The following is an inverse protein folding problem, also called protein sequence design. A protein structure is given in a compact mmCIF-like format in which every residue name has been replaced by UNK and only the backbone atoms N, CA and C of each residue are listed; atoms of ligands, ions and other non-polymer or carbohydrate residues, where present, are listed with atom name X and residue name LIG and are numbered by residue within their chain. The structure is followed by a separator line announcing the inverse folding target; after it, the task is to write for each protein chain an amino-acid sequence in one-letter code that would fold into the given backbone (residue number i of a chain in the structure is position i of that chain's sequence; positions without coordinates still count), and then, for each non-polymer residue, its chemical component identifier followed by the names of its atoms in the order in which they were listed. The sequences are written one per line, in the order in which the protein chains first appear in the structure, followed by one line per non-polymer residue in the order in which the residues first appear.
data_IF_927975111416
#
_entry.id   IF_927975111416
#
_cell.length_a   1.000
_cell.length_b   1.000
_cell.length_c   1.000
_cell.angle_alpha   90.00
_cell.angle_beta   90.00
_cell.angle_gamma   90.00
#
_symmetry.space_group_name_H-M   'P 1'
#
loop_
_entity.id
_entity.type
_entity.pdbx_description
1 polymer ?
#
# COMPACT_ATOMS: atom_id res chain seq x y z
N UNK A 1 -7.28 -8.49 9.81
CA UNK A 1 -6.13 -7.37 9.50
C UNK A 1 -6.59 -6.08 10.77
N UNK A 2 -5.48 -5.50 11.50
CA UNK A 2 -5.90 -4.27 12.39
C UNK A 2 -6.38 -3.19 11.49
N UNK A 3 -6.54 -2.52 11.98
CA UNK A 3 -7.16 -1.19 12.01
C UNK A 3 -7.55 -0.77 10.39
N UNK A 4 -8.76 -1.83 10.24
CA UNK A 4 -8.61 -1.57 8.38
C UNK A 4 -9.78 -0.26 7.73
N UNK A 5 -8.72 0.38 6.77
CA UNK A 5 -9.08 1.69 6.36
C UNK A 5 -10.87 1.61 6.17
N UNK A 6 -11.40 2.79 6.60
CA UNK A 6 -12.53 3.32 5.88
C UNK A 6 -12.74 3.50 4.27
N UNK A 7 -14.00 3.45 4.31
CA UNK A 7 -15.04 3.72 2.99
C UNK A 7 -13.77 4.71 2.22
N UNK A 8 -14.59 6.07 3.46
CA UNK A 8 -13.77 7.26 3.01
C UNK A 8 -11.98 7.20 2.70
N UNK A 9 -11.57 6.20 3.28
CA UNK A 9 -10.19 6.61 3.19
C UNK A 9 -10.32 5.75 1.38
N UNK A 10 -10.35 4.77 1.42
CA UNK A 10 -10.84 4.00 0.22
C UNK A 10 -10.97 4.42 -1.00
N UNK A 11 -11.96 5.45 -0.88
CA UNK A 11 -12.70 6.27 -1.90
C UNK A 11 -11.53 7.16 -2.62
N UNK A 12 -10.99 7.83 -1.33
CA UNK A 12 -9.45 8.82 -1.73
C UNK A 12 -8.84 8.31 -2.50
N UNK A 13 -8.22 7.00 -2.85
CA UNK A 13 -7.36 6.35 -3.51
C UNK A 13 -7.85 6.36 -5.52
N UNK A 14 -6.88 6.64 -6.27
CA UNK A 14 -6.89 6.85 -7.64
C UNK A 14 -7.16 5.73 -7.81
N UNK A 15 -8.14 5.47 -9.08
CA UNK A 15 -8.58 4.09 -9.54
C UNK A 15 -7.02 3.35 -10.40
N UNK A 16 -7.48 2.53 -10.63
CA UNK A 16 -5.71 1.76 -11.32
C UNK A 16 -6.51 2.36 -12.56
N UNK A 17 -5.19 2.36 -13.16
CA UNK A 17 -4.73 2.94 -14.86
C UNK A 17 -4.77 4.88 -14.89
N UNK A 18 -5.79 5.36 -13.69
CA UNK A 18 -6.05 6.46 -14.13
C UNK A 18 -4.30 7.75 -13.32
N UNK A 19 -3.60 6.64 -13.15
CA UNK A 19 -2.01 7.69 -13.00
C UNK A 19 -1.07 6.94 -13.72
N UNK A 20 -1.66 6.51 -14.98
CA UNK A 20 -0.11 5.75 -15.88
C UNK A 20 0.73 6.81 -16.28
N UNK A 21 -0.21 7.72 -16.62
CA UNK A 21 1.04 8.86 -17.13
C UNK A 21 1.77 9.64 -16.14
N UNK A 22 1.42 9.28 -14.57
CA UNK A 22 2.53 9.62 -13.73
C UNK A 22 3.46 8.96 -13.42
N UNK A 23 4.52 9.44 -13.81
CA UNK A 23 6.06 8.47 -13.12
C UNK A 23 6.26 8.23 -11.72
N UNK A 24 6.23 7.08 -11.32
CA UNK A 24 6.24 6.06 -10.19
C UNK A 24 6.53 7.03 -9.05
N UNK A 25 7.42 7.43 -9.40
CA UNK A 25 8.24 8.37 -8.17
C UNK A 25 7.31 9.88 -8.05
N UNK A 26 6.61 9.60 -8.52
CA UNK A 26 5.31 11.46 -8.61
C UNK A 26 3.76 10.40 -8.18
N UNK A 27 3.79 9.04 -7.88
CA UNK A 27 2.69 8.69 -7.55
C UNK A 27 2.07 8.89 -6.14
N UNK A 28 1.13 9.41 -6.03
CA UNK A 28 0.97 9.43 -4.93
C UNK A 28 0.27 8.40 -3.83
N UNK A 29 1.05 7.82 -2.68
CA UNK A 29 0.99 6.70 -1.62
C UNK A 29 -0.24 7.09 -0.62
N UNK A 30 -1.54 6.24 -0.64
CA UNK A 30 -2.67 6.71 0.07
C UNK A 30 -2.84 5.59 1.49
N UNK A 31 -1.91 4.73 1.44
CA UNK A 31 -2.39 3.51 2.60
C UNK A 31 -1.03 3.41 2.52
N UNK A 32 -1.12 2.34 3.79
CA UNK A 32 0.73 2.00 4.24
C UNK A 32 0.14 0.85 5.08
N UNK A 33 0.07 -0.42 4.27
CA UNK A 33 -0.10 -1.75 5.18
C UNK A 33 1.30 -2.44 5.64
N UNK A 34 0.92 -3.10 6.71
CA UNK A 34 2.63 -3.55 7.47
C UNK A 34 2.64 -4.84 8.41
N UNK A 35 3.51 -5.82 7.88
CA UNK A 35 3.78 -6.93 8.98
C UNK A 35 4.96 -7.26 9.29
N UNK A 36 5.97 -6.96 10.12
CA UNK A 36 6.75 -8.05 10.48
C UNK A 36 8.14 -7.75 8.99
N UNK A 37 8.39 -6.43 8.69
CA UNK A 37 9.13 -6.57 7.34
C UNK A 37 8.54 -6.06 6.39
N UNK A 38 7.34 -6.84 5.93
CA UNK A 38 6.34 -6.26 4.60
C UNK A 38 6.15 -5.63 5.14
N UNK A 39 5.71 -4.91 3.55
CA UNK A 39 4.97 -3.20 3.66
C UNK A 39 4.81 -3.62 2.44
N UNK A 40 3.66 -2.65 2.54
CA UNK A 40 2.38 -2.39 1.20
C UNK A 40 2.39 -0.95 0.81
N UNK A 41 2.80 -0.53 -0.14
CA UNK A 41 2.40 1.33 0.06
C UNK A 41 1.23 1.35 -1.67
N UNK A 42 0.18 1.85 -0.91
CA UNK A 42 -0.78 2.23 -2.37
C UNK A 42 -0.70 3.05 -2.87
N UNK A 43 -1.10 3.18 -4.20
CA UNK A 43 -1.18 3.89 -5.23
C UNK A 43 -2.25 4.29 -5.56
N UNK A 44 -2.90 3.13 -6.30
CA UNK A 44 -4.23 2.72 -7.19
C UNK A 44 -5.00 1.53 -6.44
N UNK A 45 -6.41 1.86 -6.48
CA UNK A 45 -7.38 0.68 -6.10
C UNK A 45 -8.63 0.82 -7.16
N UNK A 46 -8.97 -0.62 -7.65
CA UNK A 46 -10.10 -0.62 -8.48
C UNK A 46 -11.46 0.08 -7.55
N UNK A 47 -11.70 -0.13 -6.81
CA UNK A 47 -12.84 0.15 -5.73
C UNK A 47 -13.35 -1.17 -5.42
N UNK A 48 -12.93 -2.31 -5.57
CA UNK A 48 -13.43 -3.72 -4.96
C UNK A 48 -12.85 -4.42 -4.13
N UNK A 49 -11.52 -4.54 -4.73
CA UNK A 49 -10.38 -5.51 -3.85
C UNK A 49 -8.97 -5.05 -4.29
N UNK A 50 -8.57 -5.06 -5.77
CA UNK A 50 -7.32 -4.68 -6.09
C UNK A 50 -6.98 -3.55 -5.95
N UNK A 51 -5.32 -3.65 -5.78
CA UNK A 51 -4.75 -2.22 -5.56
C UNK A 51 -3.87 -2.34 -6.32
N UNK A 52 -3.18 -1.30 -6.45
CA UNK A 52 -1.64 -1.09 -7.60
C UNK A 52 -0.19 -0.12 -6.08
N UNK A 53 0.62 -1.09 -6.32
CA UNK A 53 1.20 -0.59 -5.31
C UNK A 53 2.96 -1.05 -5.22
N UNK A 54 3.53 -0.47 -4.21
CA UNK A 54 5.08 -0.74 -3.96
C UNK A 54 5.02 -2.13 -2.80
N UNK A 55 5.47 -3.08 -2.82
CA UNK A 55 5.81 -4.30 -1.87
C UNK A 55 7.09 -4.33 -1.64
N UNK A 56 7.55 -4.54 -0.32
CA UNK A 56 8.62 -5.06 0.00
C UNK A 56 8.55 -6.10 1.13
N UNK A 57 8.74 -7.30 0.91
CA UNK A 57 8.61 -8.74 1.42
C UNK A 57 10.03 -8.85 2.52
N UNK A 58 10.12 -9.21 3.59
CA UNK A 58 11.41 -9.58 4.36
C UNK A 58 12.32 -8.83 4.81
N UNK A 59 11.60 -7.35 4.08
CA UNK A 59 13.10 -6.06 4.65
C UNK A 59 14.18 -6.45 3.01
N UNK A 60 13.18 -7.08 2.31
CA UNK A 60 14.28 -6.79 0.73
C UNK A 60 13.90 -5.97 -0.13
N UNK A 61 15.00 -5.05 0.14
CA UNK A 61 14.90 -3.76 -0.73
C UNK A 61 15.30 -3.52 -1.86
N UNK A 62 16.10 -4.86 -1.88
CA UNK A 62 16.72 -5.15 -3.97
C UNK A 62 15.52 -5.47 -3.84
N UNK A 63 14.96 -6.97 -4.15
CA UNK A 63 14.04 -7.30 -4.84
C UNK A 63 12.05 -6.70 -4.57
N UNK A 64 12.12 -5.53 -3.96
CA UNK A 64 10.79 -5.06 -3.58
C UNK A 64 10.73 -4.03 -5.05
N UNK A 65 9.35 -4.32 -5.71
CA UNK A 65 8.86 -4.37 -6.98
C UNK A 65 6.88 -3.34 -6.76
N UNK A 66 6.79 -2.54 -8.09
CA UNK A 66 5.42 -2.22 -8.16
C UNK A 66 4.76 -3.22 -8.60
N UNK A 67 3.50 -3.54 -8.23
CA UNK A 67 2.74 -4.45 -8.81
C UNK A 67 1.03 -4.32 -8.05
N UNK A 68 0.74 -5.44 -8.52
CA UNK A 68 -1.05 -5.58 -7.86
C UNK A 68 -1.18 -6.67 -6.44
N UNK A 69 -1.76 -6.00 -6.01
CA UNK A 69 -2.11 -6.87 -4.36
C UNK A 69 -3.45 -7.10 -3.63
N UNK A 70 -4.11 -7.96 -3.65
CA UNK A 70 -5.72 -8.22 -3.70
C UNK A 70 -5.42 -8.05 -1.59
N UNK A 71 -6.80 -6.21 -1.39
CA UNK A 71 -7.09 -6.25 -0.60
C UNK A 71 -7.52 -7.52 0.92
N UNK A 72 -8.26 -8.45 0.10
CA UNK A 72 -9.12 -9.73 0.47
C UNK A 72 -7.73 -10.60 1.10
N UNK A 73 -6.59 -10.78 0.02
CA UNK A 73 -5.30 -11.53 0.22
C UNK A 73 -4.53 -10.76 2.04
N UNK A 74 -4.43 -9.69 1.51
CA UNK A 74 -4.06 -9.09 2.78
C UNK A 74 -4.54 -9.34 4.03
N UNK A 75 -6.02 -8.85 3.82
CA UNK A 75 -6.59 -9.30 5.28
C UNK A 75 -7.10 -10.66 5.77
N UNK A 76 -6.71 -11.20 4.81
CA UNK A 76 -6.43 -12.98 5.44
C UNK A 76 -4.94 -13.31 6.14
N UNK A 77 -4.05 -12.38 5.87
CA UNK A 77 -2.57 -13.24 6.26
C UNK A 77 -2.42 -13.14 7.75
N UNK A 78 -2.13 -14.14 8.15
CA UNK A 78 -1.62 -13.65 9.47
C UNK A 78 -0.41 -14.13 9.59
N UNK A 79 0.37 -14.07 10.95
CA UNK A 79 1.46 -14.81 10.85
C UNK A 79 1.76 -15.24 12.58
N UNK A 80 1.70 -16.56 13.28
CA UNK A 80 1.04 -16.78 14.22
C UNK A 80 -0.37 -15.76 14.60
N UNK A 81 -0.51 -15.25 15.68
CA UNK A 81 -1.51 -13.92 16.38
C UNK A 81 -1.37 -12.92 15.63
N UNK A 82 -0.40 -12.92 15.17
CA UNK A 82 -0.23 -11.26 13.88
C UNK A 82 -0.80 -11.24 13.08
N UNK A 83 -1.49 -10.04 12.61
CA UNK A 83 -2.16 -9.86 11.38
C UNK A 83 -1.71 -8.61 10.89
N UNK A 84 -1.61 -8.49 9.49
CA UNK A 84 -1.26 -7.01 8.75
C UNK A 84 -1.93 -5.63 9.58
N UNK A 85 -1.22 -4.76 9.26
CA UNK A 85 -1.94 -3.59 10.10
C UNK A 85 -1.81 -2.94 8.88
N UNK A 86 -2.61 -1.33 9.09
CA UNK A 86 -2.79 -0.37 8.49
C UNK A 86 -2.45 1.09 9.24
N UNK A 87 -1.61 1.65 8.51
CA UNK A 87 -1.58 2.73 9.21
C UNK A 87 -2.43 3.58 9.27
N UNK A 88 -2.54 4.35 11.08
CA UNK A 88 -3.87 4.92 10.70
C UNK A 88 -3.69 6.56 10.06
N UNK A 89 -5.37 6.76 10.25
CA UNK A 89 -5.32 7.95 9.38
C UNK A 89 -4.23 9.09 9.88
N UNK A 90 -4.48 9.54 11.16
CA UNK A 90 -3.79 10.17 11.78
C UNK A 90 -2.28 10.72 12.13
N UNK A 91 -1.39 8.99 11.46
CA UNK A 91 -0.49 8.96 11.31
C UNK A 91 -0.13 8.84 9.74
N UNK A 92 -0.70 8.46 8.90
CA UNK A 92 -0.11 8.62 7.67
C UNK A 92 -0.66 9.77 6.96
N UNK A 93 0.67 10.27 6.28
CA UNK A 93 0.30 11.53 5.36
C UNK A 93 0.71 11.18 4.12
N UNK A 94 -0.59 11.23 3.42
CA UNK A 94 -0.18 11.21 1.61
C UNK A 94 0.57 11.77 1.31
N UNK A 95 1.81 11.39 0.23
CA UNK A 95 2.72 11.90 -0.26
C UNK A 95 3.38 11.35 -1.37
N UNK A 96 4.17 11.68 -1.78
CA UNK A 96 5.18 11.34 -3.28
C UNK A 96 5.54 9.96 -3.02
N UNK A 97 5.43 9.05 -3.83
CA UNK A 97 6.89 7.87 -3.85
C UNK A 97 7.77 8.13 -3.43
N UNK A 98 8.44 9.54 -4.12
CA UNK A 98 9.49 9.62 -3.24
C UNK A 98 10.00 10.05 -2.58
N UNK A 99 8.90 10.56 -1.79
CA UNK A 99 9.24 11.23 -0.40
C UNK A 99 8.99 9.71 0.61
N UNK A 100 8.73 8.61 0.54
CA UNK A 100 9.02 7.47 0.68
C UNK A 100 10.31 6.78 1.12
N UNK A 101 11.36 6.71 2.23
CA UNK A 101 12.22 6.26 1.88
C UNK A 101 12.71 4.95 1.85
N UNK A 102 11.68 4.00 2.42
CA UNK A 102 11.90 3.02 1.55
C UNK A 102 11.36 2.30 0.67
N UNK A 103 10.90 3.17 -0.64
CA UNK A 103 10.76 3.20 -1.88
C UNK A 103 11.52 3.44 -2.24
N UNK A 104 11.84 2.35 -3.39
CA UNK A 104 13.39 2.74 -4.16
C UNK A 104 12.64 3.29 -5.76
N UNK A 105 13.09 4.32 -6.28
CA UNK A 105 12.12 4.61 -7.54
C UNK A 105 13.42 5.43 -8.33
#
# INVERSE_FOLDING_TARGET
MWNIPTQERLYRISRLYETEHIPVEDKLIYLHFFILGCDWYIAEYDGNDLFFGYAILNNDTQNAEWGYVSFNELKSIKITFLEIDCELEEYWQIRKASEIDKIKT
#
